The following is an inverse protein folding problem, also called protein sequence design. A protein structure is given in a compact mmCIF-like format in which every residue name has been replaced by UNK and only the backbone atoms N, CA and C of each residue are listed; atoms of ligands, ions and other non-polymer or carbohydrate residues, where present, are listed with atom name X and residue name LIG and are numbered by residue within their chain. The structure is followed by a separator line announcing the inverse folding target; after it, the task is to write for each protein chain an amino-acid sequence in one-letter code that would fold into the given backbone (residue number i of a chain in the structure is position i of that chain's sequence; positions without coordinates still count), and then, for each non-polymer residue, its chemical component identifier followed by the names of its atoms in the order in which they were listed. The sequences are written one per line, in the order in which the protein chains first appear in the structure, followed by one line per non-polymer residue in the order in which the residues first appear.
data_IF_816729493411
#
_entry.id   IF_816729493411
#
_cell.length_a   1.000
_cell.length_b   1.000
_cell.length_c   1.000
_cell.angle_alpha   90.00
_cell.angle_beta   90.00
_cell.angle_gamma   90.00
#
_symmetry.space_group_name_H-M   'P 1'
#
loop_
_entity.id
_entity.type
_entity.pdbx_description
1 polymer ?
#
# COMPACT_ATOMS: atom_id res chain seq x y z
N UNK A 1 -4.15 -31.14 1.03
CA UNK A 1 -5.33 -30.90 1.69
C UNK A 1 -6.52 -30.33 0.85
N UNK A 2 -7.66 -30.73 0.74
CA UNK A 2 -8.38 -29.73 0.49
C UNK A 2 -8.74 -28.92 1.34
N UNK A 3 -9.03 -27.42 0.97
CA UNK A 3 -9.00 -26.49 1.03
C UNK A 3 -10.63 -26.08 1.26
N UNK A 4 -11.40 -26.00 2.48
CA UNK A 4 -12.77 -25.88 2.17
C UNK A 4 -12.92 -24.17 2.43
N UNK A 5 -13.02 -23.63 1.83
CA UNK A 5 -13.82 -22.26 1.59
C UNK A 5 -14.79 -22.25 0.65
N UNK A 6 -16.06 -21.50 0.66
CA UNK A 6 -16.84 -21.69 -1.05
C UNK A 6 -16.11 -20.42 -1.95
N UNK A 7 -15.59 -19.70 -1.07
CA UNK A 7 -15.22 -17.93 -2.23
C UNK A 7 -13.88 -18.76 -2.37
N UNK A 8 -12.66 -19.50 -2.04
CA UNK A 8 -11.18 -19.40 -2.15
C UNK A 8 -11.29 -20.89 -2.63
N UNK A 9 -11.46 -21.39 -4.00
CA UNK A 9 -11.76 -22.51 -4.90
C UNK A 9 -10.53 -23.56 -4.95
N UNK A 10 -10.72 -24.91 -4.21
CA UNK A 10 -9.86 -26.27 -4.61
C UNK A 10 -9.38 -26.16 -5.67
N UNK A 11 -8.25 -25.82 -6.06
CA UNK A 11 -7.25 -25.57 -7.70
C UNK A 11 -6.42 -26.69 -6.88
N UNK A 12 -5.64 -27.09 -8.44
CA UNK A 12 -4.42 -27.82 -8.13
C UNK A 12 -3.39 -26.21 -8.09
N UNK A 13 -3.98 -25.43 -8.23
CA UNK A 13 -2.68 -24.30 -8.03
C UNK A 13 -3.91 -22.87 -7.37
N UNK A 14 -4.32 -23.12 -6.07
CA UNK A 14 -4.65 -22.21 -5.43
C UNK A 14 -4.56 -20.94 -5.30
N UNK A 15 -3.40 -20.35 -5.31
CA UNK A 15 -2.79 -18.97 -5.76
C UNK A 15 -3.07 -18.39 -6.63
N UNK A 16 -3.19 -18.97 -8.08
CA UNK A 16 -3.70 -18.33 -9.52
C UNK A 16 -5.15 -18.35 -9.28
N UNK A 17 -5.47 -19.60 -8.87
CA UNK A 17 -7.55 -19.18 -8.74
C UNK A 17 -7.97 -18.04 -7.96
N UNK A 18 -7.25 -17.79 -7.21
CA UNK A 18 -7.54 -16.65 -5.61
C UNK A 18 -7.48 -14.95 -6.82
N UNK A 19 -5.98 -15.19 -7.16
CA UNK A 19 -5.53 -13.98 -8.15
C UNK A 19 -6.45 -13.70 -9.14
N UNK A 20 -6.80 -14.54 -9.88
CA UNK A 20 -7.36 -14.45 -10.89
C UNK A 20 -8.90 -13.75 -10.43
N UNK A 21 -9.49 -14.35 -9.78
CA UNK A 21 -10.95 -14.24 -8.70
C UNK A 21 -10.87 -12.29 -8.47
N UNK A 22 -9.52 -12.08 -7.90
CA UNK A 22 -9.43 -10.72 -7.26
C UNK A 22 -9.08 -9.92 -8.31
N UNK A 23 -7.87 -10.14 -9.62
CA UNK A 23 -8.02 -9.24 -10.41
C UNK A 23 -9.25 -9.07 -11.26
N UNK A 24 -10.33 -10.28 -11.68
CA UNK A 24 -11.33 -9.82 -12.50
C UNK A 24 -12.40 -8.68 -11.54
N UNK A 25 -12.25 -8.43 -10.31
CA UNK A 25 -13.43 -7.59 -9.23
C UNK A 25 -12.05 -7.02 -8.57
N UNK A 26 -11.41 -5.79 -9.12
CA UNK A 26 -10.69 -4.90 -8.45
C UNK A 26 -10.93 -3.36 -7.57
N UNK A 27 -10.68 -3.08 -6.46
CA UNK A 27 -11.13 -2.71 -5.57
C UNK A 27 -10.30 -1.86 -5.41
N UNK A 28 -10.66 -0.43 -5.32
CA UNK A 28 -9.44 0.89 -5.23
C UNK A 28 -9.39 1.44 -4.23
N UNK A 29 -8.10 1.69 -2.99
CA UNK A 29 -8.09 2.30 -1.76
C UNK A 29 -9.42 2.50 -0.73
N UNK A 30 -9.50 1.79 0.53
CA UNK A 30 -10.80 2.01 1.10
C UNK A 30 -11.77 1.40 0.99
N UNK A 31 -12.10 1.02 -0.39
CA UNK A 31 -12.88 0.49 -1.08
C UNK A 31 -13.28 -1.11 -1.26
N UNK A 32 -12.25 -1.80 -0.57
CA UNK A 32 -11.89 -3.19 -0.75
C UNK A 32 -13.15 -4.88 0.05
N UNK A 33 -14.44 -3.76 0.31
CA UNK A 33 -15.21 -4.55 0.63
C UNK A 33 -15.53 -5.76 0.32
N UNK A 34 -15.67 -6.32 -1.16
CA UNK A 34 -15.34 -7.59 -1.19
C UNK A 34 -14.20 -8.17 -1.13
N UNK A 35 -13.21 -8.23 -1.28
CA UNK A 35 -11.83 -8.73 -1.34
C UNK A 35 -11.61 -8.76 0.35
N UNK A 36 -11.39 -7.93 1.05
CA UNK A 36 -11.83 -7.81 2.50
C UNK A 36 -12.88 -8.93 3.59
N UNK A 37 -14.14 -8.59 2.64
CA UNK A 37 -15.07 -9.88 3.82
C UNK A 37 -14.86 -11.36 3.23
N UNK A 38 -14.02 -11.20 1.73
CA UNK A 38 -14.10 -13.17 1.52
C UNK A 38 -13.09 -13.68 2.16
N UNK A 39 -11.81 -12.79 2.59
CA UNK A 39 -10.92 -12.79 3.39
C UNK A 39 -10.81 -13.34 4.13
N UNK A 40 -11.73 -12.45 5.64
CA UNK A 40 -12.34 -12.60 6.56
C UNK A 40 -13.40 -13.76 7.03
N UNK A 41 -13.94 -13.87 5.82
CA UNK A 41 -15.09 -14.94 6.25
C UNK A 41 -14.16 -16.42 5.84
N UNK A 42 -12.95 -16.49 4.91
CA UNK A 42 -11.96 -17.54 4.39
C UNK A 42 -11.02 -17.92 5.89
N UNK A 43 -10.91 -16.68 5.89
CA UNK A 43 -9.80 -16.74 7.59
C UNK A 43 -10.43 -17.70 8.96
N UNK A 44 -11.66 -17.16 9.09
CA UNK A 44 -12.16 -17.33 10.22
C UNK A 44 -12.85 -19.34 9.90
N UNK A 45 -13.21 -19.51 8.58
CA UNK A 45 -13.57 -20.95 8.50
C UNK A 45 -12.49 -21.89 8.56
N UNK A 46 -11.40 -21.57 8.14
CA UNK A 46 -9.70 -22.22 8.59
C UNK A 46 -9.47 -22.58 10.02
N UNK A 47 -9.93 -21.30 10.53
CA UNK A 47 -9.40 -21.62 11.97
C UNK A 47 -8.47 -19.98 12.43
N UNK A 48 -8.26 -18.56 12.05
CA UNK A 48 -8.25 -18.06 12.66
C UNK A 48 -9.00 -17.31 13.40
N UNK A 49 -8.53 -16.93 13.80
CA UNK A 49 -9.61 -15.62 15.21
C UNK A 49 -9.27 -13.96 14.09
N UNK A 50 -10.12 -13.54 13.59
CA UNK A 50 -10.32 -12.59 12.47
C UNK A 50 -10.77 -11.50 13.25
N UNK A 51 -9.71 -10.33 13.02
CA UNK A 51 -10.39 -8.90 13.51
C UNK A 51 -10.34 -8.24 11.91
N UNK A 52 -11.39 -6.95 11.52
CA UNK A 52 -11.38 -5.83 11.06
C UNK A 52 -12.34 -4.61 11.65
N UNK A 53 -12.71 -3.89 10.83
CA UNK A 53 -13.32 -2.15 10.83
C UNK A 53 -12.66 -1.61 12.18
N UNK A 54 -13.32 -1.42 13.28
CA UNK A 54 -12.72 -0.39 14.43
C UNK A 54 -11.49 -1.12 15.15
N UNK A 55 -11.75 -2.98 14.81
CA UNK A 55 -10.63 -3.67 15.89
C UNK A 55 -9.02 -3.58 15.23
N UNK A 56 -9.40 -3.68 13.60
CA UNK A 56 -8.26 -3.13 12.41
C UNK A 56 -7.66 -1.94 12.01
N UNK A 57 -8.29 -0.60 12.33
CA UNK A 57 -7.85 0.18 12.29
C UNK A 57 -8.74 1.51 12.98
N UNK A 58 -7.49 2.11 13.03
CA UNK A 58 -8.47 3.63 13.48
C UNK A 58 -8.56 4.62 12.84
N UNK A 59 -10.55 5.36 13.18
CA UNK A 59 -10.90 5.76 11.91
C UNK A 59 -10.33 7.29 11.81
N UNK A 60 -9.89 7.57 12.98
CA UNK A 60 -9.49 9.12 12.89
C UNK A 60 -8.09 9.16 12.22
N UNK A 61 -7.56 8.32 11.99
CA UNK A 61 -6.18 7.84 10.73
C UNK A 61 -6.04 8.26 9.68
N UNK A 62 -7.68 7.67 8.92
CA UNK A 62 -7.62 7.46 7.43
C UNK A 62 -7.74 9.06 6.61
N UNK A 63 -7.22 9.18 6.02
CA UNK A 63 -6.83 10.51 5.55
C UNK A 63 -7.72 10.20 3.96
N UNK A 64 -8.88 10.87 3.81
CA UNK A 64 -9.43 11.61 2.29
C UNK A 64 -10.40 10.02 2.60
N UNK A 65 -11.63 10.30 3.28
CA UNK A 65 -12.31 8.50 3.40
C UNK A 65 -13.33 8.36 2.32
N UNK A 66 -13.72 7.39 1.86
CA UNK A 66 -14.69 7.37 0.71
C UNK A 66 -16.35 7.99 1.40
N UNK A 67 -16.59 8.89 0.24
CA UNK A 67 -18.32 9.54 0.41
C UNK A 67 -18.71 8.42 0.80
N UNK A 68 -19.93 9.07 1.97
CA UNK A 68 -21.01 8.13 2.10
C UNK A 68 -21.52 7.19 0.45
N UNK A 69 -21.92 7.99 0.02
CA UNK A 69 -22.65 7.80 -1.60
C UNK A 69 -21.67 6.45 -2.00
N UNK A 70 -20.40 7.13 -2.22
CA UNK A 70 -19.64 6.09 -2.75
C UNK A 70 -19.21 4.77 -2.09
N UNK A 71 -19.54 4.99 -1.18
CA UNK A 71 -19.28 3.64 0.18
C UNK A 71 -20.88 2.47 0.16
N UNK A 72 -21.56 3.38 0.06
CA UNK A 72 -22.99 2.96 -0.20
C UNK A 72 -22.84 2.03 -1.46
N UNK A 73 -22.20 2.25 -2.29
CA UNK A 73 -22.53 2.15 -3.56
C UNK A 73 -21.08 0.76 -3.75
N UNK A 74 -19.82 0.46 -3.36
CA UNK A 74 -19.28 0.11 -3.35
C UNK A 74 -19.26 -1.72 -1.97
N UNK A 75 -20.47 -1.11 -1.75
CA UNK A 75 -20.83 -1.89 -0.45
C UNK A 75 -22.10 -3.01 -1.34
N UNK A 76 -23.09 -2.22 -1.95
CA UNK A 76 -23.47 -3.21 -2.95
C UNK A 76 -22.99 -3.89 -3.91
N UNK A 77 -21.75 -3.10 -4.85
CA UNK A 77 -21.41 -3.70 -5.70
C UNK A 77 -20.64 -4.93 -5.26
N UNK A 78 -20.29 -4.98 -3.47
CA UNK A 78 -19.56 -6.39 -2.95
C UNK A 78 -20.56 -7.15 -2.80
N UNK A 79 -21.47 -6.89 -2.17
CA UNK A 79 -22.39 -7.82 -2.23
C UNK A 79 -23.13 -8.91 -3.20
N UNK A 80 -22.95 -7.89 -4.85
CA UNK A 80 -23.80 -8.10 -5.58
C UNK A 80 -22.88 -9.31 -6.09
N UNK A 81 -21.23 -9.57 -6.06
CA UNK A 81 -20.41 -10.08 -6.63
C UNK A 81 -19.69 -11.34 -5.76
N UNK A 82 -20.30 -11.66 -4.93
CA UNK A 82 -19.72 -12.43 -3.58
C UNK A 82 -19.49 -12.02 -2.25
N UNK A 83 -19.42 -10.77 -2.17
CA UNK A 83 -18.45 -10.30 -0.57
C UNK A 83 -19.83 -10.37 0.12
N UNK A 84 -19.35 -10.54 1.50
CA UNK A 84 -19.75 -11.50 3.02
C UNK A 84 -20.57 -10.22 3.37
N UNK A 85 -22.07 -10.36 3.84
CA UNK A 85 -22.84 -9.19 4.69
C UNK A 85 -22.32 -8.88 5.68
N UNK A 86 -22.15 -9.79 6.88
CA UNK A 86 -21.50 -9.82 7.98
C UNK A 86 -20.18 -9.04 8.28
N UNK A 87 -19.71 -9.19 7.52
CA UNK A 87 -18.06 -8.78 7.34
C UNK A 87 -18.12 -7.39 6.74
N UNK A 88 -18.84 -6.89 5.80
CA UNK A 88 -19.01 -5.96 5.26
C UNK A 88 -19.32 -4.58 5.96
N UNK A 89 -20.28 -5.40 7.19
CA UNK A 89 -21.06 -4.44 7.88
C UNK A 89 -20.42 -3.82 9.30
N UNK A 90 -19.00 -5.01 9.76
CA UNK A 90 -18.29 -4.24 10.15
C UNK A 90 -17.36 -2.91 9.83
N UNK A 91 -16.89 -2.95 8.50
CA UNK A 91 -15.95 -2.06 8.19
C UNK A 91 -16.39 -0.39 7.49
N UNK A 92 -17.30 -0.45 8.17
CA UNK A 92 -17.58 1.22 7.66
C UNK A 92 -17.37 1.82 7.49
N UNK A 93 -17.17 3.21 6.60
CA UNK A 93 -16.13 4.38 6.70
C UNK A 93 -15.09 4.03 5.71
N UNK A 94 -14.78 3.20 5.12
CA UNK A 94 -13.37 2.45 4.82
C UNK A 94 -12.17 1.75 5.54
N UNK A 95 -13.40 1.03 6.81
CA UNK A 95 -12.02 0.33 7.24
C UNK A 95 -12.21 -0.91 6.95
N UNK A 96 -11.35 -1.10 6.03
CA UNK A 96 -11.64 -2.81 5.36
C UNK A 96 -10.22 -3.59 5.49
N UNK A 97 -9.37 -3.02 6.15
CA UNK A 97 -7.84 -4.27 6.93
C UNK A 97 -8.63 -5.25 7.43
N UNK A 98 -8.26 -6.38 7.37
CA UNK A 98 -8.31 -7.70 7.97
C UNK A 98 -7.20 -8.37 8.61
N UNK A 99 -7.06 -8.54 9.93
CA UNK A 99 -6.19 -8.90 11.27
C UNK A 99 -6.33 -10.34 11.39
N UNK A 100 -6.10 -11.47 10.75
CA UNK A 100 -5.90 -12.43 11.50
C UNK A 100 -5.15 -13.42 11.96
N UNK A 101 -5.15 -13.82 13.34
CA UNK A 101 -4.03 -14.39 14.10
C UNK A 101 -4.80 -15.87 14.52
N UNK A 102 -3.47 -16.73 15.10
CA UNK A 102 -3.14 -17.90 15.17
C UNK A 102 -2.69 -18.33 15.95
N UNK A 103 -2.53 -18.96 17.88
CA UNK A 103 -1.75 -18.86 18.46
C UNK A 103 -1.39 -20.46 18.67
N UNK A 104 -0.17 -20.81 17.98
CA UNK A 104 0.63 -21.93 18.82
C UNK A 104 1.16 -22.63 19.52
N UNK A 105 1.31 -21.24 20.75
CA UNK A 105 1.69 -21.88 21.98
C UNK A 105 2.11 -20.58 22.62
N UNK A 106 3.23 -20.87 23.72
CA UNK A 106 4.00 -19.70 23.80
C UNK A 106 5.04 -19.67 22.90
N UNK A 107 5.52 -18.40 22.38
CA UNK A 107 6.68 -18.15 21.69
C UNK A 107 6.70 -16.50 20.91
N UNK A 108 7.21 -15.96 20.16
CA UNK A 108 7.20 -14.74 19.70
C UNK A 108 5.91 -14.46 18.70
N UNK A 109 5.27 -13.58 18.58
CA UNK A 109 4.07 -12.45 17.69
C UNK A 109 5.27 -12.44 16.19
N UNK A 110 4.94 -13.22 15.32
CA UNK A 110 5.20 -12.99 14.02
C UNK A 110 4.22 -12.25 13.40
N UNK A 111 3.68 -11.74 12.37
CA UNK A 111 3.39 -10.83 11.17
C UNK A 111 3.52 -10.68 9.95
N UNK A 112 2.94 -10.95 9.32
CA UNK A 112 2.96 -11.26 7.75
C UNK A 112 2.13 -10.27 7.21
N UNK A 113 2.87 -8.86 6.24
CA UNK A 113 1.74 -8.10 5.78
C UNK A 113 1.57 -8.48 4.15
N UNK A 114 0.37 -8.47 3.50
CA UNK A 114 -0.37 -8.38 2.17
C UNK A 114 -1.22 -7.17 1.78
N UNK A 115 -0.95 -6.20 0.98
CA UNK A 115 -1.65 -4.96 0.57
C UNK A 115 -2.76 -5.91 -0.32
N UNK A 116 -4.00 -5.16 -0.29
CA UNK A 116 -5.14 -5.56 -1.44
C UNK A 116 -5.91 -4.79 -1.87
N UNK A 117 -5.50 -3.47 -2.16
CA UNK A 117 -6.13 -2.40 -2.95
C UNK A 117 -5.28 -2.23 -4.41
N UNK A 118 -6.44 -1.97 -5.76
CA UNK A 118 -6.39 -1.96 -7.01
C UNK A 118 -6.27 -0.52 -6.97
N UNK A 119 -5.99 0.09 -9.04
CA UNK A 119 -5.80 1.32 -8.94
C UNK A 119 -7.27 1.55 -9.57
N UNK A 120 -6.87 3.24 -9.83
CA UNK A 120 -7.54 3.60 -10.30
C UNK A 120 -7.29 4.00 -12.43
N UNK A 121 -7.42 2.53 -12.60
CA UNK A 121 -6.16 2.51 -14.10
C UNK A 121 -7.48 1.77 -14.68
N UNK A 122 -7.92 2.19 -16.35
CA UNK A 122 -8.46 1.23 -16.99
C UNK A 122 -7.36 0.10 -17.19
N UNK A 123 -7.42 -1.53 -17.74
CA UNK A 123 -6.64 -2.37 -17.87
C UNK A 123 -6.97 -2.29 -19.71
N UNK A 124 -6.21 -2.95 -20.35
CA UNK A 124 -6.06 -3.27 -21.71
C UNK A 124 -6.88 -4.38 -22.39
N UNK A 125 -7.58 -3.97 -22.76
CA UNK A 125 -8.58 -5.43 -24.17
C UNK A 125 -8.23 -6.02 -25.13
N UNK A 126 -6.53 -5.37 -25.19
CA UNK A 126 -5.86 -5.95 -26.38
C UNK A 126 -5.95 -7.18 -26.14
N UNK A 127 -5.58 -8.20 -27.33
CA UNK A 127 -5.59 -9.56 -27.75
C UNK A 127 -4.02 -9.60 -27.06
N UNK A 128 -3.27 -10.32 -26.58
CA UNK A 128 -1.93 -10.58 -26.31
C UNK A 128 -1.59 -10.38 -25.00
N UNK A 129 -2.87 -9.66 -23.84
CA UNK A 129 -2.70 -9.41 -22.43
C UNK A 129 -3.22 -10.40 -22.08
N UNK A 130 -2.67 -10.99 -21.10
CA UNK A 130 -2.89 -12.60 -20.35
C UNK A 130 -4.14 -12.99 -19.78
N UNK A 131 -4.35 -11.55 -19.09
CA UNK A 131 -5.96 -11.56 -18.17
C UNK A 131 -6.89 -11.56 -18.90
N UNK A 132 -6.55 -10.61 -20.46
CA UNK A 132 -7.85 -10.37 -21.34
C UNK A 132 -8.21 -11.48 -22.08
N UNK A 133 -7.02 -12.79 -22.90
CA UNK A 133 -6.73 -13.56 -23.28
C UNK A 133 -7.66 -15.23 -22.32
N UNK A 134 -7.05 -14.95 -20.76
CA UNK A 134 -7.64 -15.62 -20.25
C UNK A 134 -8.72 -15.63 -19.22
N UNK A 135 -9.65 -14.52 -19.79
CA UNK A 135 -11.32 -14.24 -18.95
C UNK A 135 -10.85 -13.66 -17.72
N UNK A 136 -10.17 -13.24 -17.48
CA UNK A 136 -9.99 -13.12 -16.05
C UNK A 136 -9.58 -10.81 -15.85
N UNK A 137 -9.65 -10.21 -16.68
CA UNK A 137 -9.52 -9.15 -16.81
C UNK A 137 -10.71 -8.45 -15.94
N UNK A 138 -10.27 -7.41 -15.71
CA UNK A 138 -11.31 -6.46 -14.47
C UNK A 138 -12.52 -6.48 -15.07
N UNK A 139 -13.71 -6.62 -14.85
CA UNK A 139 -14.76 -6.66 -15.21
C UNK A 139 -15.49 -4.98 -14.73
N UNK A 140 -14.49 -4.52 -13.72
CA UNK A 140 -14.71 -2.81 -13.52
C UNK A 140 -14.12 -2.29 -13.96
N UNK A 141 -14.75 -0.79 -14.82
CA UNK A 141 -13.99 0.05 -15.90
C UNK A 141 -13.38 0.70 -14.77
N UNK A 142 -12.53 1.46 -15.10
CA UNK A 142 -11.90 2.55 -14.33
C UNK A 142 -10.52 1.65 -13.18
N UNK A 143 -10.94 0.42 -13.02
CA UNK A 143 -9.92 -0.30 -12.07
C UNK A 143 -9.15 -1.72 -12.53
N UNK A 144 -8.03 -1.80 -11.86
CA UNK A 144 -7.18 -2.60 -12.32
C UNK A 144 -6.39 -2.71 -11.23
N UNK A 145 -5.38 -4.01 -10.67
CA UNK A 145 -4.49 -4.39 -10.16
C UNK A 145 -3.42 -4.60 -10.92
N UNK A 146 -3.20 -3.15 -11.17
CA UNK A 146 -2.09 -2.73 -11.78
C UNK A 146 -0.33 -2.38 -11.21
N UNK A 147 -0.39 -3.07 -9.60
CA UNK A 147 1.10 -3.57 -8.97
C UNK A 147 0.77 -4.37 -8.35
N UNK A 148 -0.25 -5.70 -8.52
CA UNK A 148 -0.04 -7.32 -8.50
C UNK A 148 -0.21 -7.60 -6.67
N UNK A 149 -1.23 -6.60 -6.36
CA UNK A 149 -1.84 -6.36 -4.68
C UNK A 149 -2.53 -8.24 -4.60
N UNK A 150 -3.85 -8.74 -5.86
CA UNK A 150 -3.96 -9.38 -6.17
C UNK A 150 -3.41 -10.61 -5.86
N UNK A 151 -1.72 -10.94 -6.10
CA UNK A 151 -1.08 -11.61 -6.05
C UNK A 151 -0.65 -11.86 -4.76
N UNK A 152 -0.51 -10.65 -4.30
CA UNK A 152 0.30 -10.17 -2.39
C UNK A 152 -1.04 -11.15 -1.66
N UNK A 153 -2.32 -10.50 -2.17
CA UNK A 153 -3.27 -11.67 -1.54
C UNK A 153 -3.80 -13.00 -1.49
N UNK A 154 -3.59 -13.52 -2.67
CA UNK A 154 -3.25 -14.95 -3.03
C UNK A 154 -2.60 -15.58 -2.41
N UNK A 155 -1.15 -15.17 -2.42
CA UNK A 155 0.29 -15.69 -1.42
C UNK A 155 -0.04 -15.57 -0.29
N UNK A 156 -0.40 -15.04 0.78
CA UNK A 156 -1.07 -14.53 1.94
C UNK A 156 -1.82 -15.58 2.47
N UNK A 157 -2.79 -15.90 1.95
CA UNK A 157 -4.07 -16.72 1.94
C UNK A 157 -3.66 -17.81 1.99
N UNK A 158 -2.77 -18.33 0.58
CA UNK A 158 -2.60 -19.76 0.58
C UNK A 158 -1.31 -20.07 1.71
N UNK A 159 -0.37 -19.22 1.96
CA UNK A 159 0.05 -19.54 3.58
C UNK A 159 -0.53 -19.57 4.97
N UNK A 160 -1.44 -18.93 4.82
CA UNK A 160 -2.56 -19.33 6.18
C UNK A 160 -3.05 -20.73 6.06
N UNK A 161 -3.72 -20.96 4.60
CA UNK A 161 -4.11 -22.22 4.51
C UNK A 161 -3.48 -22.92 5.08
N UNK A 162 -2.21 -23.36 4.40
CA UNK A 162 -0.69 -23.74 4.46
C UNK A 162 -0.56 -24.25 6.08
N UNK A 163 -0.68 -23.65 6.43
CA UNK A 163 -0.58 -23.16 8.08
C UNK A 163 -1.55 -23.18 9.08
N UNK A 164 -3.02 -23.28 8.87
CA UNK A 164 -4.01 -23.25 9.71
C UNK A 164 -3.84 -24.31 10.79
N UNK A 165 -3.39 -25.55 10.31
CA UNK A 165 -3.76 -26.96 10.94
C UNK A 165 -1.77 -27.23 11.21
N UNK A 166 -0.75 -26.63 10.74
CA UNK A 166 0.36 -26.67 11.23
C UNK A 166 0.45 -27.70 12.24
N UNK A 167 1.29 -28.40 12.99
CA UNK A 167 1.65 -29.04 14.41
C UNK A 167 3.25 -28.60 14.25
N UNK A 168 4.18 -28.58 15.26
CA UNK A 168 4.98 -28.24 15.28
C UNK A 168 5.63 -26.77 15.17
N UNK A 169 4.60 -25.53 15.57
CA UNK A 169 4.62 -24.55 15.79
C UNK A 169 4.62 -24.15 16.75
N UNK A 170 5.30 -22.70 17.16
CA UNK A 170 5.32 -21.77 19.03
C UNK A 170 5.09 -20.21 18.54
N UNK A 171 4.30 -19.81 19.79
CA UNK A 171 3.74 -18.59 19.30
C UNK A 171 3.16 -18.07 18.48
N UNK A 172 2.32 -16.97 17.96
CA UNK A 172 1.64 -16.60 17.10
C UNK A 172 1.72 -15.82 15.81
N UNK A 173 1.00 -16.66 14.91
CA UNK A 173 1.15 -16.09 13.33
C UNK A 173 -0.34 -14.72 13.17
N UNK A 174 0.30 -13.71 13.07
CA UNK A 174 -0.32 -12.83 12.60
C UNK A 174 -0.34 -12.19 11.18
N UNK A 175 -1.31 -12.33 10.15
CA UNK A 175 -1.75 -12.06 8.98
C UNK A 175 -2.21 -10.70 8.94
N UNK A 176 -1.58 -9.64 8.07
CA UNK A 176 -2.59 -8.12 8.01
C UNK A 176 -2.61 -8.07 6.44
N UNK A 177 -4.04 -8.04 5.99
CA UNK A 177 -4.24 -7.64 5.11
C UNK A 177 -4.59 -6.07 4.86
N UNK A 178 -3.66 -5.58 4.30
CA UNK A 178 -3.96 -4.30 4.33
C UNK A 178 -4.71 -3.51 3.02
N UNK A 179 -5.35 -2.13 3.12
CA UNK A 179 -6.11 -1.69 2.35
C UNK A 179 -5.16 -0.47 2.30
N UNK A 180 -5.55 0.38 0.90
CA UNK A 180 -5.09 1.81 0.33
C UNK A 180 -3.75 1.76 0.44
N UNK A 181 -2.80 0.49 -0.05
CA UNK A 181 -1.34 1.41 -0.20
C UNK A 181 -1.00 2.21 -1.03
N UNK A 182 -1.72 2.07 -2.15
CA UNK A 182 -1.60 2.75 -3.63
C UNK A 182 -1.30 4.33 -3.16
N UNK A 183 -1.96 4.78 -2.13
CA UNK A 183 -1.98 6.31 -1.47
C UNK A 183 -0.53 6.09 -0.11
N UNK A 184 -0.24 5.23 -0.05
CA UNK A 184 0.35 5.41 0.90
C UNK A 184 -0.41 5.58 2.72
N UNK A 185 -1.74 5.35 2.47
CA UNK A 185 -2.74 5.86 3.84
C UNK A 185 -3.62 4.16 4.50
N UNK A 186 -2.58 3.24 3.99
CA UNK A 186 -3.58 2.22 4.92
C UNK A 186 -2.97 1.92 5.77
N UNK A 187 -1.54 1.65 6.08
CA UNK A 187 -0.30 1.70 7.50
C UNK A 187 -0.85 2.34 8.60
N UNK A 188 -0.60 3.66 8.72
CA UNK A 188 -1.33 4.45 9.57
C UNK A 188 -2.30 3.75 10.41
N UNK A 189 -3.69 4.00 9.96
CA UNK A 189 -4.78 3.23 10.63
C UNK A 189 -4.62 2.15 11.46
N UNK A 190 -4.06 0.56 10.77
CA UNK A 190 -3.56 0.21 11.21
C UNK A 190 -2.80 0.07 12.36
N UNK A 191 -1.54 0.93 12.57
CA UNK A 191 -0.62 1.35 13.71
C UNK A 191 -1.19 2.05 14.71
N UNK A 192 -2.04 2.98 14.50
CA UNK A 192 -2.95 3.06 15.10
C UNK A 192 -4.00 2.72 15.83
N UNK A 193 -4.16 1.42 15.40
CA UNK A 193 -4.98 0.55 16.58
C UNK A 193 -4.52 -0.34 17.12
N UNK A 194 -3.33 0.12 17.16
CA UNK A 194 -2.09 -0.54 17.76
C UNK A 194 -2.21 -2.83 17.35
N UNK A 195 -2.23 -2.61 16.33
CA UNK A 195 -2.21 -4.16 15.78
C UNK A 195 -0.63 -4.53 15.96
N UNK A 196 0.08 -3.33 15.59
CA UNK A 196 1.63 -4.03 15.75
C UNK A 196 2.61 -4.01 17.03
N UNK A 197 1.45 -3.32 18.13
CA UNK A 197 2.27 -2.85 19.55
C UNK A 197 3.08 -4.17 20.69
N UNK A 198 2.49 -5.48 20.00
CA UNK A 198 3.44 -6.78 20.87
C UNK A 198 3.98 -7.47 19.80
N UNK A 199 4.05 -6.71 18.34
CA UNK A 199 4.80 -8.09 17.48
C UNK A 199 6.58 -8.11 17.20
N UNK A 200 6.61 -9.17 17.17
CA UNK A 200 8.57 -9.62 17.62
C UNK A 200 9.09 -9.24 16.07
N UNK A 201 8.47 -10.08 15.48
CA UNK A 201 9.03 -10.03 13.26
C UNK A 201 8.06 -9.64 13.00
N UNK A 202 8.26 -8.78 11.63
CA UNK A 202 7.34 -8.47 10.79
C UNK A 202 8.07 -8.84 9.24
N UNK A 203 7.23 -9.35 8.10
CA UNK A 203 7.77 -9.54 7.06
C UNK A 203 7.06 -9.57 5.58
N UNK A 204 7.11 -8.18 5.10
CA UNK A 204 6.58 -7.75 3.91
C UNK A 204 7.22 -8.33 3.00
N UNK A 205 6.50 -8.43 1.43
CA UNK A 205 7.20 -8.80 0.12
C UNK A 205 6.14 -8.02 -0.76
N UNK A 206 7.00 -7.32 -1.81
CA UNK A 206 6.53 -7.09 -3.51
C UNK A 206 6.29 -8.20 -4.18
N UNK A 207 6.23 -8.02 -5.08
CA UNK A 207 6.11 -9.30 -6.58
C UNK A 207 6.41 -7.88 -7.75
N UNK A 208 7.64 -8.72 -8.29
CA UNK A 208 8.18 -8.15 -9.45
C UNK A 208 9.34 -7.10 -9.16
N UNK A 209 9.05 -5.74 -9.54
CA UNK A 209 9.95 -4.46 -9.38
C UNK A 209 11.17 -5.08 -10.26
N UNK A 210 10.55 -5.06 -11.49
CA UNK A 210 11.80 -5.60 -12.71
C UNK A 210 12.75 -6.51 -11.99
N UNK A 211 12.63 -7.66 -11.12
CA UNK A 211 13.54 -8.38 -10.67
C UNK A 211 13.08 -9.76 -11.60
N UNK A 212 13.68 -10.56 -12.25
CA UNK A 212 12.65 -11.66 -13.04
C UNK A 212 12.62 -12.75 -12.29
N UNK A 213 11.42 -13.66 -12.74
CA UNK A 213 11.00 -14.45 -12.31
C UNK A 213 12.53 -15.46 -11.70
N UNK A 214 11.77 -16.20 -10.96
CA UNK A 214 12.78 -17.71 -10.14
C UNK A 214 13.78 -16.75 -9.59
N UNK A 215 13.29 -15.47 -8.82
CA UNK A 215 15.20 -14.92 -8.54
C UNK A 215 13.97 -14.41 -7.03
N UNK A 216 14.64 -13.99 -5.79
CA UNK A 216 14.17 -13.65 -4.46
C UNK A 216 15.26 -12.64 -4.27
N UNK A 217 15.20 -11.49 -3.91
CA UNK A 217 16.06 -10.23 -2.98
C UNK A 217 15.08 -10.09 -1.22
N UNK A 218 16.56 -10.74 -0.86
CA UNK A 218 15.99 -11.00 0.34
C UNK A 218 16.28 -9.35 1.01
N UNK A 219 16.59 -8.01 0.56
CA UNK A 219 16.60 -6.68 0.80
C UNK A 219 15.90 -6.15 -0.02
N UNK A 220 14.60 -5.33 0.15
CA UNK A 220 14.62 -4.51 -0.73
C UNK A 220 15.15 -3.22 -0.32
N UNK A 221 15.66 -2.14 -1.50
CA UNK A 221 16.64 -0.77 -0.69
C UNK A 221 15.72 -0.42 -1.94
N UNK A 222 16.98 1.21 -1.93
CA UNK A 222 15.87 2.56 -2.66
C UNK A 222 14.70 3.09 -2.48
N UNK A 223 14.46 2.99 -0.90
CA UNK A 223 12.96 3.49 -0.69
C UNK A 223 12.97 5.24 -0.65
N UNK A 224 12.29 6.00 -1.32
CA UNK A 224 11.91 7.47 -0.95
C UNK A 224 11.53 7.68 -0.20
N UNK A 225 11.60 8.75 1.05
CA UNK A 225 10.97 9.36 1.52
C UNK A 225 10.16 10.34 0.85
N UNK A 226 8.34 10.48 0.81
CA UNK A 226 7.56 11.22 0.18
C UNK A 226 6.75 11.77 1.20
N UNK A 227 6.03 13.04 0.46
CA UNK A 227 4.74 13.34 1.06
C UNK A 227 4.40 14.19 -0.24
N UNK A 228 3.18 13.35 -0.45
CA UNK A 228 2.20 13.96 -1.34
C UNK A 228 1.19 15.02 -0.60
N UNK A 229 1.06 16.08 -0.86
CA UNK A 229 0.55 17.34 0.00
C UNK A 229 -0.34 18.71 -1.24
N UNK A 230 -1.53 18.42 -0.39
CA UNK A 230 -2.56 19.66 -1.14
C UNK A 230 -1.90 20.87 -0.39
N UNK A 231 -1.85 22.08 -1.09
CA UNK A 231 -1.96 23.27 -0.75
C UNK A 231 -3.28 24.20 -1.40
N UNK A 232 -3.98 25.22 -0.82
CA UNK A 232 -4.91 26.08 -0.98
C UNK A 232 -4.55 27.39 -0.33
N UNK A 233 -4.75 28.25 -1.78
CA UNK A 233 -4.93 29.84 -1.14
C UNK A 233 -6.12 30.36 -1.21
N UNK A 234 -6.39 30.95 -0.38
CA UNK A 234 -7.88 31.84 -0.11
C UNK A 234 -7.62 33.65 -0.01
N UNK A 235 -8.05 34.29 -1.31
CA UNK A 235 -7.60 35.30 -1.30
C UNK A 235 -9.12 36.35 -1.78
N UNK A 236 -9.43 36.92 -2.50
CA UNK A 236 -10.79 38.13 -2.74
C UNK A 236 -10.66 38.45 -3.66
N UNK A 237 -12.00 37.82 -4.34
CA UNK A 237 -12.52 38.34 -6.10
C UNK A 237 -12.34 40.15 -5.86
N UNK A 238 -12.12 40.51 -6.81
CA UNK A 238 -12.55 42.38 -7.67
C UNK A 238 -12.63 41.77 -9.21
N UNK A 239 -13.59 43.06 -9.27
CA UNK A 239 -13.25 43.22 -11.02
C UNK A 239 -12.26 44.03 -11.24
N UNK A 240 -11.47 43.38 -12.54
CA UNK A 240 -9.90 43.82 -12.65
C UNK A 240 -9.75 45.13 -12.94
N UNK A 241 -10.52 46.00 -13.82
CA UNK A 241 -10.43 46.86 -13.86
C UNK A 241 -10.93 48.18 -12.64
N UNK A 242 -12.16 48.11 -12.75
CA UNK A 242 -13.00 49.14 -12.23
C UNK A 242 -12.23 48.72 -10.44
N UNK A 243 -12.21 48.07 -10.13
CA UNK A 243 -11.56 47.93 -8.00
C UNK A 243 -10.46 46.87 -8.46
N UNK A 244 -8.87 46.94 -8.74
CA UNK A 244 -8.30 46.27 -8.95
C UNK A 244 -7.72 46.45 -7.30
N UNK A 245 -7.42 47.24 -6.68
CA UNK A 245 -7.10 47.12 -5.13
C UNK A 245 -7.86 46.40 -4.00
N UNK A 246 -9.21 46.71 -4.38
CA UNK A 246 -9.96 45.51 -3.56
C UNK A 246 -9.57 44.09 -3.70
N UNK A 247 -9.04 43.65 -4.87
CA UNK A 247 -8.65 42.01 -5.00
C UNK A 247 -7.26 41.60 -4.26
N UNK A 248 -7.80 40.85 -3.56
CA UNK A 248 -6.63 39.74 -3.06
C UNK A 248 -6.28 38.40 -4.32
N UNK A 249 -5.48 38.37 -5.24
CA UNK A 249 -5.29 37.42 -6.54
C UNK A 249 -4.13 36.32 -6.16
N UNK A 250 -4.81 34.78 -5.30
CA UNK A 250 -5.11 33.64 -5.37
C UNK A 250 -4.12 33.24 -6.43
N UNK A 251 -4.11 33.50 -7.32
CA UNK A 251 -3.57 32.49 -8.77
C UNK A 251 -2.39 33.22 -8.90
N UNK A 252 -1.98 34.34 -8.62
CA UNK A 252 -0.62 34.96 -8.76
C UNK A 252 0.26 34.21 -7.44
N UNK A 253 -0.47 34.20 -6.53
CA UNK A 253 0.01 33.90 -4.80
C UNK A 253 0.53 31.95 -5.30
N UNK A 254 -0.32 30.98 -5.87
CA UNK A 254 -0.11 30.24 -6.46
C UNK A 254 0.77 29.56 -7.65
N UNK A 255 0.79 30.93 -8.61
CA UNK A 255 1.72 30.62 -9.70
C UNK A 255 3.45 31.28 -8.72
N UNK A 256 3.27 31.55 -7.77
CA UNK A 256 4.55 32.58 -7.36
C UNK A 256 5.34 30.99 -6.35
N UNK A 257 4.47 30.43 -5.59
CA UNK A 257 4.83 29.31 -4.98
C UNK A 257 4.92 28.37 -6.03
N UNK A 258 4.39 27.83 -6.69
CA UNK A 258 5.12 26.88 -8.26
C UNK A 258 6.03 27.50 -8.83
N UNK A 259 6.48 28.29 -9.30
CA UNK A 259 8.07 28.60 -9.45
C UNK A 259 8.76 28.59 -8.40
N UNK A 260 8.91 29.10 -7.19
CA UNK A 260 10.05 29.10 -6.02
C UNK A 260 10.05 27.77 -4.94
N UNK A 261 8.98 26.94 -5.25
CA UNK A 261 9.05 25.63 -4.90
C UNK A 261 9.86 24.81 -5.86
N UNK A 262 10.10 24.53 -6.82
CA UNK A 262 10.59 24.20 -7.89
C UNK A 262 12.49 25.03 -7.94
N UNK A 263 12.32 26.11 -7.43
CA UNK A 263 13.91 26.70 -6.68
C UNK A 263 14.41 26.30 -5.67
N UNK A 264 13.80 25.73 -4.74
CA UNK A 264 14.23 25.31 -3.58
C UNK A 264 15.91 24.31 -3.78
N UNK A 265 16.88 24.86 -2.88
CA UNK A 265 18.52 23.99 -3.10
C UNK A 265 18.26 23.14 -2.84
N UNK A 266 18.75 22.17 -3.88
CA UNK A 266 19.22 20.61 -3.40
C UNK A 266 19.73 20.61 -2.42
N UNK A 267 19.30 19.27 -1.80
CA UNK A 267 20.78 18.67 -0.32
C UNK A 267 21.67 18.28 -0.92
N UNK A 268 22.54 18.37 -0.52
CA UNK A 268 24.19 17.74 -1.30
C UNK A 268 24.42 16.36 -0.67
N UNK A 269 24.75 15.84 -1.69
CA UNK A 269 25.27 14.30 -1.06
C UNK A 269 24.21 13.06 -1.35
N UNK A 270 23.14 13.80 -1.78
CA UNK A 270 21.90 12.74 -1.97
C UNK A 270 20.68 13.60 -2.70
N UNK A 271 20.08 12.50 -3.65
CA UNK A 271 19.23 13.29 -3.92
C UNK A 271 17.53 13.69 -3.89
N UNK A 272 17.54 15.12 -3.99
CA UNK A 272 15.74 15.84 -3.70
C UNK A 272 14.89 16.11 -4.77
N UNK A 273 13.72 15.63 -4.39
CA UNK A 273 12.69 16.07 -5.54
C UNK A 273 11.89 17.03 -4.88
N UNK A 274 11.00 17.77 -5.61
CA UNK A 274 10.13 18.31 -5.52
C UNK A 274 9.31 18.94 -6.97
N UNK A 275 7.60 18.48 -6.76
CA UNK A 275 7.27 18.44 -7.87
C UNK A 275 5.72 19.44 -7.47
N UNK A 276 5.39 20.19 -8.59
CA UNK A 276 3.77 20.79 -8.90
C UNK A 276 3.37 20.11 -9.32
N UNK A 277 2.47 19.22 -9.40
CA UNK A 277 1.52 18.16 -10.77
C UNK A 277 0.50 18.70 -10.94
N UNK A 278 0.13 19.52 -10.06
CA UNK A 278 -1.45 20.55 -10.48
C UNK A 278 -1.91 21.48 -9.76
N UNK A 279 -2.10 22.64 -10.66
CA UNK A 279 -2.38 23.92 -10.38
C UNK A 279 -3.54 24.28 -11.30
N UNK A 280 -4.72 24.63 -10.56
CA UNK A 280 -6.33 24.85 -10.85
C UNK A 280 -6.36 27.08 -10.32
N UNK A 281 -7.07 27.53 -10.65
CA UNK A 281 -6.91 28.92 -10.53
C UNK A 281 -7.96 29.70 -11.59
N UNK A 282 -8.90 30.87 -11.12
CA UNK A 282 -9.85 31.60 -11.45
C UNK A 282 -10.97 30.40 -12.52
N UNK A 283 -11.61 31.81 -12.58
CA UNK A 283 -13.27 31.31 -13.13
C UNK A 283 -13.66 32.23 -14.92
N UNK A 284 -12.73 33.50 -14.69
CA UNK A 284 -13.15 34.44 -15.85
C UNK A 284 -12.28 35.12 -15.83
N UNK A 285 -11.66 36.22 -17.49
CA UNK A 285 -11.24 36.73 -17.66
C UNK A 285 -10.71 38.37 -17.35
N UNK A 286 -11.98 39.15 -16.45
CA UNK A 286 -12.12 39.89 -15.72
C UNK A 286 -12.53 39.92 -14.67
N UNK A 287 -12.34 38.82 -13.52
CA UNK A 287 -12.42 38.58 -12.12
C UNK A 287 -11.07 38.63 -11.76
N UNK A 288 -10.41 38.89 -10.62
CA UNK A 288 -9.24 38.67 -9.74
C UNK A 288 -9.61 37.47 -8.58
N UNK A 289 -8.99 36.45 -9.18
CA UNK A 289 -8.94 35.17 -8.65
C UNK A 289 -8.96 35.27 -7.33
N UNK A 290 -10.07 34.70 -6.59
CA UNK A 290 -10.10 34.37 -5.14
C UNK A 290 -9.63 33.12 -4.55
N UNK A 291 -9.15 31.90 -5.48
CA UNK A 291 -8.86 30.60 -4.85
C UNK A 291 -8.05 30.33 -6.06
N UNK A 292 -7.06 29.43 -5.32
CA UNK A 292 -6.02 28.43 -5.81
C UNK A 292 -5.79 27.02 -5.28
N UNK A 293 -5.74 26.31 -6.37
CA UNK A 293 -5.57 24.82 -5.66
C UNK A 293 -4.39 24.35 -6.14
N UNK A 294 -3.89 24.17 -5.31
CA UNK A 294 -1.85 22.85 -5.85
C UNK A 294 -2.22 21.66 -5.53
N UNK A 295 -1.46 20.81 -6.18
CA UNK A 295 -1.59 19.26 -5.59
C UNK A 295 0.34 19.47 -5.75
N UNK A 296 0.98 18.74 -5.15
CA UNK A 296 2.49 18.64 -5.49
C UNK A 296 2.79 17.43 -4.34
N UNK A 297 4.09 17.26 -4.44
CA UNK A 297 5.09 16.09 -3.67
C UNK A 297 6.39 16.61 -3.45
N UNK A 298 6.81 16.49 -2.15
CA UNK A 298 8.55 16.78 -1.86
C UNK A 298 8.86 14.84 -1.67
N UNK A 299 9.65 14.98 -2.40
CA UNK A 299 10.78 13.33 -2.21
C UNK A 299 12.64 13.56 -2.24
N UNK A 300 12.79 12.77 -1.24
CA UNK A 300 14.61 12.42 -0.79
C UNK A 300 14.64 10.97 -0.22
N UNK A 301 15.94 10.90 -0.55
CA UNK A 301 16.65 9.45 -0.12
C UNK A 301 17.14 9.30 1.68
N UNK A 302 16.90 10.38 2.36
CA UNK A 302 16.79 10.59 3.66
C UNK A 302 15.73 11.26 4.19
N UNK A 303 15.74 11.02 5.42
CA UNK A 303 15.01 11.70 6.15
C UNK A 303 15.33 13.01 6.23
N UNK A 304 16.59 13.47 6.64
CA UNK A 304 16.42 14.00 6.99
C UNK A 304 16.90 15.40 5.42
N UNK A 305 17.25 15.01 4.61
CA UNK A 305 16.50 15.77 3.40
C UNK A 305 14.95 15.91 3.13
N UNK A 306 14.32 14.84 3.24
CA UNK A 306 12.64 15.61 3.47
C UNK A 306 12.25 16.23 4.28
N UNK A 307 12.94 16.57 5.29
CA UNK A 307 12.59 17.10 6.56
C UNK A 307 12.78 18.62 6.00
N UNK A 308 14.08 18.92 5.44
CA UNK A 308 14.91 20.11 4.77
C UNK A 308 13.82 20.94 3.76
N UNK A 309 13.39 19.63 2.51
CA UNK A 309 12.84 19.81 1.65
C UNK A 309 11.34 20.52 2.01
N UNK A 310 10.75 20.15 3.10
CA UNK A 310 9.29 19.87 3.30
C UNK A 310 9.07 21.15 4.57
N UNK A 311 10.16 21.96 5.02
CA UNK A 311 10.57 22.81 5.87
C UNK A 311 10.21 24.31 4.79
N UNK A 312 11.24 23.76 3.41
CA UNK A 312 11.31 25.05 2.51
C UNK A 312 10.34 25.44 1.80
N UNK A 313 9.39 23.85 1.59
CA UNK A 313 8.33 24.21 0.95
C UNK A 313 7.09 24.97 1.64
N UNK A 314 7.04 24.58 2.99
CA UNK A 314 6.00 25.76 3.70
C UNK A 314 6.49 26.72 4.06
N UNK A 315 7.56 27.18 4.23
CA UNK A 315 7.98 28.52 4.10
C UNK A 315 8.11 28.94 2.73
N UNK A 316 8.25 28.78 1.60
CA UNK A 316 7.41 29.10 0.08
C UNK A 316 6.15 29.51 0.39
N UNK A 317 5.59 28.28 0.58
CA UNK A 317 4.08 29.00 0.24
C UNK A 317 3.82 30.01 1.08
N UNK A 318 4.06 30.22 2.37
CA UNK A 318 3.37 31.37 3.50
C UNK A 318 3.94 32.30 2.93
N UNK A 319 5.37 32.53 2.14
CA UNK A 319 6.31 33.55 1.72
C UNK A 319 5.44 33.99 0.57
N UNK A 320 5.02 33.15 -0.50
CA UNK A 320 3.85 33.65 -1.60
C UNK A 320 2.54 33.58 -1.50
N UNK A 321 1.90 33.77 -0.24
CA UNK A 321 0.55 33.92 -0.01
C UNK A 321 0.79 35.40 0.85
N UNK A 322 1.98 35.89 1.62
CA UNK A 322 2.14 37.09 2.06
C UNK A 322 2.45 38.10 0.70
N UNK A 323 3.45 37.60 -0.18
CA UNK A 323 3.45 38.58 -1.25
C UNK A 323 2.03 39.23 -1.95
N UNK A 324 1.04 38.49 -1.61
CA UNK A 324 -0.33 38.23 -2.57
C UNK A 324 -0.93 39.26 -1.13
N UNK A 325 -1.21 38.97 -0.34
CA UNK A 325 -1.71 39.32 1.34
C UNK A 325 -3.18 38.59 0.46
N UNK A 326 -2.84 37.10 0.60
CA UNK A 326 -3.90 35.83 0.92
C UNK A 326 -3.85 35.00 1.51
N UNK A 327 -4.42 34.45 2.50
CA UNK A 327 -4.08 33.09 3.00
C UNK A 327 -3.55 31.84 2.65
N UNK A 328 -2.84 30.68 3.09
CA UNK A 328 -2.68 29.36 2.55
C UNK A 328 -3.11 28.83 3.53
N UNK A 329 -3.65 27.51 3.19
CA UNK A 329 -3.44 26.22 3.92
C UNK A 329 -2.24 24.98 3.18
N UNK A 330 -1.58 24.45 4.14
CA UNK A 330 -1.00 23.01 3.65
C UNK A 330 -1.22 21.43 3.90
N UNK A 331 -1.09 20.97 3.37
CA UNK A 331 -2.25 19.58 3.84
C UNK A 331 -1.50 18.65 3.44
N UNK A 332 -0.79 17.46 4.31
CA UNK A 332 0.11 16.15 3.76
C UNK A 332 -1.52 15.52 3.51
N UNK A 333 -1.27 14.94 2.77
CA UNK A 333 -2.16 13.73 2.45
C UNK A 333 -2.10 12.84 2.40
N UNK A 334 -0.61 12.33 2.55
CA UNK A 334 0.10 11.15 2.71
C UNK A 334 1.80 11.02 2.98
N UNK A 335 2.29 10.77 3.80
CA UNK A 335 3.95 10.23 4.06
C UNK A 335 4.23 8.94 3.94
N UNK A 336 5.08 8.80 3.22
CA UNK A 336 5.94 7.88 2.73
C UNK A 336 7.49 7.68 3.34
N UNK A 337 7.83 6.86 4.16
CA UNK A 337 8.96 6.93 4.56
C UNK A 337 10.32 5.92 4.06
N UNK A 338 11.38 6.22 4.24
CA UNK A 338 12.29 5.11 3.85
C UNK A 338 12.12 3.90 4.56
N UNK A 339 12.91 2.81 4.29
CA UNK A 339 12.95 1.73 4.81
C UNK A 339 14.40 0.89 5.23
N UNK A 340 14.24 0.54 6.23
CA UNK A 340 15.34 0.06 6.94
C UNK A 340 15.22 -1.46 7.25
N UNK A 341 15.55 -2.94 6.93
CA UNK A 341 15.56 -4.25 6.79
C UNK A 341 16.62 -4.14 8.00
N UNK A 342 15.61 -4.87 9.42
CA UNK A 342 16.73 -5.38 10.39
C UNK A 342 17.76 -6.84 9.42
N UNK A 343 18.92 -6.84 9.73
CA UNK A 343 19.65 -7.69 9.31
C UNK A 343 19.58 -9.20 9.77
N UNK A 344 19.17 -9.49 10.93
CA UNK A 344 18.60 -10.89 11.35
C UNK A 344 17.16 -11.31 10.54
N UNK A 345 16.28 -10.35 9.61
CA UNK A 345 15.30 -10.23 8.94
C UNK A 345 15.50 -10.92 7.82
N UNK A 346 16.69 -10.07 7.12
CA UNK A 346 17.30 -10.11 6.02
C UNK A 346 18.28 -11.43 6.30
N UNK A 347 18.62 -12.13 6.87
CA UNK A 347 19.16 -13.31 6.48
C UNK A 347 18.34 -14.47 6.96
N UNK A 348 17.18 -14.16 7.83
CA UNK A 348 16.16 -15.14 7.66
C UNK A 348 15.42 -15.58 6.15
N UNK A 349 15.14 -14.11 5.60
CA UNK A 349 14.50 -14.26 4.12
C UNK A 349 15.62 -15.15 3.25
N UNK A 350 17.28 -14.86 3.33
CA UNK A 350 18.05 -15.41 2.34
C UNK A 350 18.40 -17.11 2.91
N UNK A 351 17.83 -17.22 4.01
CA UNK A 351 18.13 -18.81 4.59
C UNK A 351 16.66 -19.55 4.23
N UNK A 352 15.54 -19.08 3.73
CA UNK A 352 14.43 -19.12 3.49
C UNK A 352 14.80 -19.69 2.06
N UNK A 353 15.03 -18.71 1.35
CA UNK A 353 15.03 -18.82 -0.50
C UNK A 353 16.63 -20.31 -0.77
N UNK A 354 17.41 -20.62 0.25
CA UNK A 354 18.50 -21.26 -0.16
C UNK A 354 17.73 -22.47 0.13
N UNK A 355 16.67 -22.84 1.00
CA UNK A 355 16.03 -23.98 0.86
C UNK A 355 15.14 -24.24 0.15
N UNK A 356 15.16 -23.44 -1.58
CA UNK A 356 14.12 -23.45 -2.32
C UNK A 356 14.78 -24.47 -3.70
N UNK A 357 14.85 -25.24 -4.11
CA UNK A 357 15.12 -25.67 -5.36
C UNK A 357 15.31 -25.10 -6.37
N UNK A 358 16.29 -24.58 -7.41
CA UNK A 358 16.37 -23.31 -8.28
C UNK A 358 15.76 -22.14 -8.30
N UNK A 359 15.75 -21.47 -6.78
CA UNK A 359 15.56 -20.43 -6.84
C UNK A 359 16.64 -19.47 -6.51
N UNK A 360 17.27 -18.27 -6.96
CA UNK A 360 18.15 -17.57 -7.32
C UNK A 360 18.15 -16.30 -5.92
N UNK A 361 18.92 -16.57 -5.18
CA UNK A 361 19.21 -15.58 -4.01
C UNK A 361 19.90 -14.13 -4.79
N UNK A 362 18.89 -13.22 -4.33
CA UNK A 362 19.68 -11.24 -4.99
C UNK A 362 19.88 -11.45 -3.27
N UNK A 363 20.78 -10.48 -3.19
CA UNK A 363 21.62 -9.85 -1.50
C UNK A 363 20.29 -8.08 -1.25
N UNK A 364 20.34 -7.45 -2.95
CA UNK A 364 19.56 -6.42 -2.76
C UNK A 364 18.51 -6.13 -3.86
N UNK A 365 17.95 -5.47 -3.97
CA UNK A 365 17.32 -5.19 -5.27
C UNK A 365 16.27 -3.94 -4.60
N UNK A 366 16.41 -2.44 -5.24
CA UNK A 366 16.07 -1.59 -5.43
C UNK A 366 14.18 -1.47 -5.77
N UNK A 367 13.62 -1.10 -5.46
CA UNK A 367 12.08 -0.93 -5.84
C UNK A 367 11.75 0.13 -6.46
N UNK A 368 12.63 1.42 -6.60
CA UNK A 368 12.47 2.70 -7.46
C UNK A 368 11.38 3.56 -6.87
N UNK A 369 10.78 3.24 -6.01
CA UNK A 369 9.47 3.92 -5.71
C UNK A 369 9.25 4.01 -3.86
N UNK A 370 8.40 4.13 -3.53
CA UNK A 370 7.94 4.05 -2.02
C UNK A 370 6.67 2.98 -1.65
N UNK A 371 6.42 2.32 -0.42
CA UNK A 371 5.63 1.76 0.46
C UNK A 371 5.12 1.94 1.57
N UNK A 372 3.95 2.17 1.82
CA UNK A 372 3.54 2.52 3.21
C UNK A 372 3.82 1.51 4.42
N UNK A 373 4.06 0.07 3.90
CA UNK A 373 4.59 -0.51 4.62
C UNK A 373 6.07 -0.28 5.41
N UNK A 374 6.73 0.59 4.87
CA UNK A 374 8.15 0.95 5.65
C UNK A 374 7.46 1.34 6.77
N UNK A 375 6.59 1.74 7.05
CA UNK A 375 5.78 2.76 8.34
C UNK A 375 5.25 0.96 9.54
N UNK A 376 5.28 0.12 8.78
CA UNK A 376 4.94 -1.03 9.70
C UNK A 376 6.42 -1.73 10.58
N UNK A 377 7.31 -1.63 9.79
CA UNK A 377 8.04 -2.28 9.97
C UNK A 377 8.98 -1.03 11.12
N UNK A 378 9.25 0.07 10.76
CA UNK A 378 9.44 1.24 11.38
C UNK A 378 8.62 1.23 12.65
N UNK A 379 7.09 0.72 13.19
CA UNK A 379 6.85 0.92 14.48
C UNK A 379 7.16 -0.80 14.72
N UNK A 380 7.49 -1.75 14.15
CA UNK A 380 7.75 -2.93 15.00
C UNK A 380 9.56 -2.62 15.73
N UNK A 381 10.10 -2.01 14.78
CA UNK A 381 11.03 -2.21 15.18
C UNK A 381 11.33 -0.88 16.23
N UNK A 382 11.03 -0.14 16.49
CA UNK A 382 10.65 0.99 17.78
C UNK A 382 10.19 1.09 18.61
N UNK A 383 9.69 -0.92 18.65
CA UNK A 383 8.95 -1.45 20.01
C UNK A 383 10.00 -2.48 20.01
N UNK A 384 11.15 -2.55 19.71
CA UNK A 384 12.33 -3.52 19.66
C UNK A 384 12.35 -4.58 18.62
N UNK A 385 11.44 -4.96 17.92
CA UNK A 385 11.06 -6.31 17.16
C UNK A 385 12.28 -6.13 15.92
N UNK A 386 12.02 -6.44 15.24
CA UNK A 386 12.85 -7.03 13.85
C UNK A 386 12.09 -7.13 12.89
N UNK A 387 12.52 -6.82 11.57
CA UNK A 387 11.60 -6.82 10.14
C UNK A 387 12.41 -6.64 8.90
N UNK A 388 11.62 -7.35 7.45
CA UNK A 388 12.22 -7.35 6.68
C UNK A 388 10.90 -7.11 5.26
N UNK A 389 11.40 -6.24 4.40
CA UNK A 389 10.84 -6.33 3.22
C UNK A 389 11.78 -6.68 1.96
N UNK A 390 11.52 -7.83 1.33
CA UNK A 390 12.04 -8.56 0.28
C UNK A 390 11.37 -8.51 -1.02
N UNK A 391 11.85 -8.83 -2.22
CA UNK A 391 11.33 -9.21 -3.26
C UNK A 391 10.95 -10.02 -4.38
N UNK A 392 9.52 -10.80 -4.63
CA UNK A 392 9.86 -11.86 -5.20
C UNK A 392 9.42 -11.57 -6.57
N UNK A 393 10.81 -12.25 -7.66
CA UNK A 393 10.82 -11.78 -8.62
C UNK A 393 9.46 -12.64 -9.85
N UNK A 394 9.52 -11.47 -10.77
CA UNK A 394 8.16 -11.96 -11.56
C UNK A 394 8.46 -10.97 -12.87
N UNK A 395 8.52 -11.94 -13.99
CA UNK A 395 8.43 -11.36 -15.12
C UNK A 395 7.25 -10.44 -15.10
N UNK A 396 7.23 -9.27 -15.32
CA UNK A 396 6.27 -8.86 -16.04
C UNK A 396 6.32 -7.83 -17.52
N UNK A 397 4.97 -7.83 -17.71
CA UNK A 397 5.24 -7.62 -19.58
C UNK A 397 5.45 -5.71 -19.49
N UNK A 398 4.67 -5.67 -19.03
CA UNK A 398 4.89 -3.98 -18.57
C UNK A 398 5.33 -3.59 -17.30
N UNK A 399 5.68 -2.02 -17.19
CA UNK A 399 6.51 -1.80 -15.66
C UNK A 399 4.28 -1.61 -15.11
N UNK A 400 4.77 -1.72 -13.41
CA UNK A 400 3.71 -1.44 -12.28
C UNK A 400 2.79 -0.47 -13.20
N UNK A 401 2.09 0.12 -13.10
CA UNK A 401 0.64 1.19 -12.93
C UNK A 401 0.29 0.99 -14.47
N UNK A 402 0.86 0.22 -15.39
CA UNK A 402 0.56 0.12 -16.92
C UNK A 402 -0.84 -0.31 -17.08
N UNK A 403 -1.48 -0.12 -18.33
CA UNK A 403 -2.69 -0.83 -18.38
C UNK A 403 -2.64 -2.21 -18.63
N UNK A 404 -1.14 -2.64 -19.19
CA UNK A 404 -0.97 -3.54 -19.73
C UNK A 404 0.27 -4.45 -18.46
N UNK A 405 -0.27 -4.27 -17.29
CA UNK A 405 0.75 -5.14 -16.23
C UNK A 405 0.11 -6.53 -16.08
N UNK A 406 1.16 -7.04 -15.79
CA UNK A 406 0.64 -8.52 -15.31
C UNK A 406 2.06 -8.91 -14.58
N UNK A 407 1.79 -10.31 -14.37
CA UNK A 407 2.90 -10.97 -13.65
C UNK A 407 2.69 -12.54 -13.62
N UNK A 408 3.93 -12.98 -14.11
CA UNK A 408 4.15 -14.34 -14.11
C UNK A 408 3.29 -15.23 -12.73
N UNK A 409 2.70 -15.97 -13.04
CA UNK A 409 1.72 -16.61 -12.11
C UNK A 409 2.53 -17.69 -11.24
N UNK A 410 3.50 -18.36 -11.69
CA UNK A 410 4.68 -19.14 -11.46
C UNK A 410 5.14 -18.09 -9.91
N UNK A 411 5.34 -16.99 -9.97
CA UNK A 411 5.45 -16.08 -8.68
C UNK A 411 5.41 -16.77 -7.76
N UNK A 412 3.80 -16.86 -7.40
CA UNK A 412 3.06 -16.78 -6.79
C UNK A 412 3.48 -18.11 -5.79
N UNK A 413 3.83 -19.11 -6.14
CA UNK A 413 4.05 -20.47 -5.87
C UNK A 413 5.65 -19.76 -4.65
N UNK A 414 6.34 -19.32 -5.69
CA UNK A 414 7.81 -18.78 -4.89
C UNK A 414 7.17 -18.06 -3.25
N UNK A 415 6.91 -17.56 -3.31
CA UNK A 415 6.54 -16.08 -2.36
C UNK A 415 5.87 -16.95 -1.66
N UNK A 416 4.92 -18.04 -1.94
CA UNK A 416 4.32 -18.44 -0.92
C UNK A 416 5.08 -19.61 0.38
N UNK A 417 5.86 -20.62 -0.55
CA UNK A 417 7.03 -21.22 -0.10
C UNK A 417 7.90 -20.03 0.79
N UNK A 418 9.20 -19.02 0.13
CA UNK A 418 9.14 -18.06 1.25
C UNK A 418 8.65 -17.70 2.27
N UNK A 419 7.94 -17.71 2.55
CA UNK A 419 6.70 -17.39 3.61
C UNK A 419 6.59 -18.36 4.36
N UNK A 420 6.21 -19.89 4.13
CA UNK A 420 5.78 -20.63 4.96
C UNK A 420 7.30 -20.51 5.75
N UNK A 421 8.42 -20.68 5.05
CA UNK A 421 9.67 -21.26 5.23
C UNK A 421 9.77 -20.03 6.29
N UNK A 422 10.03 -18.68 6.25
CA UNK A 422 9.84 -17.83 7.18
C UNK A 422 9.14 -18.34 8.26
N UNK A 423 7.94 -18.67 8.33
CA UNK A 423 7.49 -18.48 9.67
C UNK A 423 8.21 -20.02 10.42
N UNK A 424 8.32 -21.33 9.43
CA UNK A 424 8.96 -22.50 10.03
C UNK A 424 10.42 -22.19 10.87
N UNK A 425 10.81 -20.99 10.33
CA UNK A 425 12.30 -20.37 10.85
C UNK A 425 11.90 -19.80 12.37
N UNK A 426 10.75 -18.93 12.33
CA UNK A 426 10.78 -17.78 13.37
C UNK A 426 9.93 -18.85 14.48
N UNK A 427 9.02 -19.38 13.87
CA UNK A 427 7.88 -20.20 14.98
C UNK A 427 7.74 -21.87 14.84
N UNK A 428 9.29 -22.47 14.41
CA UNK A 428 9.01 -23.53 14.61
C UNK A 428 9.90 -24.45 16.16
N UNK A 429 9.65 -24.93 16.13
CA UNK A 429 10.04 -25.67 18.37
C UNK A 429 11.35 -26.35 17.73
N UNK A 430 11.83 -25.53 18.29
CA UNK A 430 13.50 -26.31 18.04
C UNK A 430 13.10 -27.57 18.80
N UNK A 431 13.44 -28.77 17.72
CA UNK A 431 13.41 -30.33 18.18
C UNK A 431 14.31 -30.30 19.54
N UNK A 432 13.88 -30.18 20.83
CA UNK A 432 14.87 -30.76 21.60
C UNK A 432 15.27 -32.07 21.16
N UNK A 433 16.57 -32.11 20.87
CA UNK A 433 17.62 -32.93 20.90
C UNK A 433 17.32 -33.82 21.93
N UNK A 434 16.75 -35.00 22.87
CA UNK A 434 16.50 -35.64 23.87
C UNK A 434 17.45 -36.65 24.09
#
# INVERSE_FOLDING_TARGET
MAYSSDHFTQSNAPEIAIRRDLHRYPETAFLEYRTASRIAESLEVIGYSVRTGREAMAPAAIVNPPSAEIESESKADALAHGGVARWIDQMAGGLTAVVAEKRFGDGPVLALRFDMDALALDETDRGGHAPHDGGFASVRPGRMHGCGHDGHVAIGFCVAAALAQAEGLAGTLRFIFQPAEEGGRGAQPIIDAGILDDVDHIFVAHLGCFLASGKVAASAIGFLWSSKIEVRFDGRPSHAAMAPQAGRNALLAGAAAASNLHAISRVAGEETFVNVGRMTAGTTFNIIPDRCDLMMEVRAESEAGHAYMMARAEEIVAASAAMQGVTSAMRVVSRLEGNHNSPEAVDTVARAVRTLPGIELVDSWPIGGGDDASKMIRRVQENGGTGAYFIIGSDIPAPHHAPDFDIDEGSLAIGRQVFEHIVREILGKAERQA
#
